data_IF_612851844509
#
_entry.id   IF_612851844509
#
_cell.length_a   1.000
_cell.length_b   1.000
_cell.length_c   1.000
_cell.angle_alpha   90.00
_cell.angle_beta   90.00
_cell.angle_gamma   90.00
#
_symmetry.space_group_name_H-M   'P 1'
#
loop_
_entity.id
_entity.type
_entity.pdbx_description
1 polymer ?
#
# COMPACT_ATOMS: atom_id res chain seq x y z
N UNK A 1 7.53 -6.35 17.74
CA UNK A 1 5.88 -5.80 16.93
C UNK A 1 5.17 -6.94 16.39
N UNK A 2 3.69 -6.07 16.49
CA UNK A 2 2.67 -7.26 16.23
C UNK A 2 2.93 -7.33 14.46
N UNK A 3 2.21 -8.51 13.94
CA UNK A 3 2.38 -8.83 12.38
C UNK A 3 2.03 -7.62 11.31
N UNK A 4 0.65 -7.21 12.33
CA UNK A 4 -0.13 -6.16 11.61
C UNK A 4 0.55 -4.57 11.21
N UNK A 5 1.32 -4.16 12.43
CA UNK A 5 1.81 -3.18 13.10
C UNK A 5 3.28 -3.05 11.74
N UNK A 6 4.07 -4.84 11.52
CA UNK A 6 5.14 -4.37 10.47
C UNK A 6 5.01 -4.50 8.85
N UNK A 7 3.64 -4.54 8.57
CA UNK A 7 2.86 -4.34 7.69
C UNK A 7 2.71 -3.31 7.36
N UNK A 8 1.78 -2.36 8.18
CA UNK A 8 1.24 -1.04 7.96
C UNK A 8 2.87 -0.11 7.79
N UNK A 9 3.93 -0.65 8.73
CA UNK A 9 4.92 0.22 8.47
C UNK A 9 6.08 -0.01 7.29
N UNK A 10 5.83 -1.12 7.01
CA UNK A 10 6.20 -2.01 5.65
C UNK A 10 5.78 -1.12 4.50
N UNK A 11 4.62 -0.90 4.32
CA UNK A 11 3.70 -0.07 3.50
C UNK A 11 4.18 1.34 3.39
N UNK A 12 3.90 2.29 4.41
CA UNK A 12 4.46 3.42 4.81
C UNK A 12 5.81 3.45 4.07
N UNK A 13 6.47 2.93 4.07
CA UNK A 13 8.62 2.91 4.10
C UNK A 13 8.39 2.78 2.75
N UNK A 14 7.87 1.70 2.07
CA UNK A 14 7.84 1.62 0.68
C UNK A 14 7.21 2.90 -0.40
N UNK A 15 5.65 3.17 0.20
CA UNK A 15 5.65 4.65 -0.02
C UNK A 15 6.23 5.65 -0.35
N UNK A 16 6.88 6.01 0.75
CA UNK A 16 8.30 7.26 0.99
C UNK A 16 9.70 6.71 -0.17
N UNK A 17 9.68 5.30 -0.28
CA UNK A 17 10.86 4.84 -1.54
C UNK A 17 10.26 5.05 -2.54
N UNK A 18 9.13 4.85 -2.78
CA UNK A 18 8.99 5.14 -4.05
C UNK A 18 9.01 6.21 -4.82
N UNK A 19 8.13 7.20 -3.63
CA UNK A 19 8.50 8.90 -4.52
C UNK A 19 9.50 9.36 -4.29
N UNK A 20 10.72 8.74 -3.72
CA UNK A 20 12.13 9.23 -4.11
C UNK A 20 12.18 8.77 -5.51
N UNK A 21 12.01 7.97 -6.06
CA UNK A 21 12.24 7.19 -7.48
C UNK A 21 11.06 7.82 -8.61
N UNK A 22 10.29 8.77 -8.15
CA UNK A 22 9.35 9.47 -8.82
C UNK A 22 8.00 8.30 -9.60
N UNK A 23 8.04 7.62 -8.41
CA UNK A 23 6.61 6.92 -8.54
C UNK A 23 5.59 7.76 -7.63
N UNK A 24 4.36 7.49 -8.00
CA UNK A 24 3.28 8.43 -6.85
C UNK A 24 3.14 7.32 -6.18
N UNK A 25 3.17 8.01 -4.99
CA UNK A 25 2.71 7.40 -3.38
C UNK A 25 2.05 6.04 -3.22
N UNK A 26 0.52 6.85 -3.95
CA UNK A 26 -0.58 5.79 -3.45
C UNK A 26 -0.19 4.44 -3.97
N UNK A 27 0.18 4.84 -5.86
CA UNK A 27 0.45 3.63 -6.12
C UNK A 27 1.64 2.49 -5.60
N UNK A 28 2.92 3.34 -5.34
CA UNK A 28 3.88 2.62 -4.56
C UNK A 28 3.55 2.12 -3.29
N UNK A 29 2.04 2.56 -2.46
CA UNK A 29 1.72 1.50 -1.20
C UNK A 29 0.89 0.53 -1.72
N UNK A 30 -0.11 0.93 -2.75
CA UNK A 30 -0.82 -0.48 -3.32
C UNK A 30 0.06 -1.70 -3.73
N UNK A 31 1.27 -1.52 -4.31
CA UNK A 31 2.10 -2.58 -4.78
C UNK A 31 2.53 -2.97 -3.27
N UNK A 32 2.84 -2.12 -2.64
CA UNK A 32 3.46 -2.82 -1.14
C UNK A 32 2.22 -3.49 -0.49
N UNK A 33 1.07 -3.27 -0.41
CA UNK A 33 -0.06 -3.69 -0.17
C UNK A 33 0.02 -5.41 -0.42
N UNK A 34 -0.10 -5.37 -2.13
CA UNK A 34 -0.47 -6.79 -2.69
C UNK A 34 0.86 -7.56 -2.25
N UNK A 35 1.92 -6.63 -2.60
CA UNK A 35 3.17 -7.68 -2.16
C UNK A 35 3.14 -8.60 -0.78
N UNK A 36 2.98 -8.14 0.07
CA UNK A 36 2.58 -8.43 1.65
C UNK A 36 1.12 -9.51 1.48
N UNK A 37 0.58 -9.29 0.88
CA UNK A 37 -0.87 -9.61 0.96
C UNK A 37 -1.25 -11.19 0.24
N UNK A 38 -1.60 -12.30 1.77
CA UNK A 38 -1.32 -13.57 0.81
C UNK A 38 -2.63 -14.02 0.25
N UNK A 39 -3.63 -13.31 -0.38
CA UNK A 39 -4.33 -13.66 -1.18
C UNK A 39 -4.53 -12.22 -2.06
N UNK A 40 -5.26 -12.71 -3.45
CA UNK A 40 -6.13 -11.51 -4.26
C UNK A 40 -6.68 -10.70 -3.75
N UNK A 41 -6.05 -9.40 -4.50
CA UNK A 41 -7.04 -8.35 -3.48
C UNK A 41 -8.02 -7.83 -4.54
N UNK A 42 -9.35 -7.48 -4.34
CA UNK A 42 -10.40 -6.78 -5.25
C UNK A 42 -9.71 -5.36 -5.01
N UNK A 43 -9.74 -4.19 -5.98
CA UNK A 43 -9.89 -3.01 -6.22
C UNK A 43 -10.35 -2.34 -5.16
N UNK A 44 -11.82 -2.75 -4.24
CA UNK A 44 -12.31 -2.32 -3.13
C UNK A 44 -11.69 -2.28 -1.90
N UNK A 45 -11.28 -3.90 -1.73
CA UNK A 45 -10.23 -4.35 -0.11
C UNK A 45 -9.17 -3.38 -0.55
N UNK A 46 -8.26 -3.13 -1.58
CA UNK A 46 -6.88 -1.96 -1.77
C UNK A 46 -7.54 -0.69 -0.67
N UNK A 47 -8.43 -0.58 -1.55
CA UNK A 47 -9.11 1.12 -1.19
C UNK A 47 -9.26 1.12 0.40
N UNK A 48 -9.93 0.03 0.70
CA UNK A 48 -10.51 0.02 2.62
C UNK A 48 -9.56 -0.14 3.09
N UNK A 49 -8.51 -0.58 2.88
CA UNK A 49 -7.02 -0.96 3.49
C UNK A 49 -5.94 -0.05 3.74
N UNK A 50 -6.25 0.76 2.39
CA UNK A 50 -5.28 1.46 2.07
C UNK A 50 -5.83 3.07 3.29
N UNK A 51 -6.94 3.23 3.05
CA UNK A 51 -7.96 4.53 3.54
C UNK A 51 -7.60 5.15 2.23
N UNK A 52 -7.70 5.56 0.82
CA UNK A 52 -7.54 5.93 -0.31
C UNK A 52 -8.63 6.32 -0.91
N UNK A 53 -9.36 7.19 -1.98
CA UNK A 53 -10.46 7.62 -2.29
C UNK A 53 -10.01 7.16 -3.99
N UNK A 54 -11.47 6.58 -4.49
CA UNK A 54 -11.45 6.29 -5.82
C UNK A 54 -10.64 7.12 -6.51
N UNK A 55 -10.90 8.42 -6.36
CA UNK A 55 -10.21 9.50 -7.61
C UNK A 55 -8.92 9.46 -7.40
N UNK A 56 -7.93 8.60 -6.40
CA UNK A 56 -6.88 8.96 -6.23
C UNK A 56 -5.89 7.80 -6.82
N UNK A 57 -6.69 7.19 -8.07
CA UNK A 57 -6.00 5.94 -8.81
C UNK A 57 -5.66 6.21 -10.31
#
# INVERSE_FOLDING_TARGET
MELKEAKDHFIQTWGTLGTNWGINRTMAQIHALLLVSNEALSTEDVMEKLNISRGNS
#
